data_IF_103982889169
#
_entry.id   IF_103982889169
#
_cell.length_a   1.000
_cell.length_b   1.000
_cell.length_c   1.000
_cell.angle_alpha   90.00
_cell.angle_beta   90.00
_cell.angle_gamma   90.00
#
_symmetry.space_group_name_H-M   'P 1'
#
loop_
_entity.id
_entity.type
_entity.pdbx_description
1 polymer ?
#
# COMPACT_ATOMS: atom_id res chain seq x y z
N UNK A 1 33.38 7.96 4.62
CA UNK A 1 32.62 8.05 5.11
C UNK A 1 32.22 6.49 5.88
N UNK A 2 31.42 6.57 7.13
CA UNK A 2 31.36 4.67 7.86
C UNK A 2 30.13 4.34 6.97
N UNK A 3 30.11 3.10 6.56
CA UNK A 3 28.69 2.80 5.75
C UNK A 3 28.04 2.34 6.86
N UNK A 4 26.86 2.98 7.00
CA UNK A 4 25.90 2.83 8.18
C UNK A 4 25.35 1.39 7.31
N UNK A 5 25.16 0.04 8.24
CA UNK A 5 25.02 -0.87 8.18
C UNK A 5 23.19 -0.71 8.17
N UNK A 6 22.97 -1.31 7.25
CA UNK A 6 21.24 -1.25 6.74
C UNK A 6 20.81 -2.15 7.94
N UNK A 7 19.54 -1.47 8.68
CA UNK A 7 18.89 -2.01 10.00
C UNK A 7 18.47 -3.61 9.91
N UNK A 8 18.42 -4.30 8.56
CA UNK A 8 17.61 -5.16 8.11
C UNK A 8 16.77 -5.22 6.89
N UNK A 9 16.51 -6.43 6.67
CA UNK A 9 15.52 -6.45 5.41
C UNK A 9 13.67 -5.99 5.58
N UNK A 10 13.69 -4.79 4.70
CA UNK A 10 11.95 -4.60 4.93
C UNK A 10 11.10 -5.01 3.39
N UNK A 11 10.30 -5.77 3.29
CA UNK A 11 9.02 -5.93 2.05
C UNK A 11 7.83 -4.90 2.33
N UNK A 12 7.35 -4.06 1.18
CA UNK A 12 6.43 -3.25 1.05
C UNK A 12 5.84 -3.96 -0.27
N UNK A 13 4.23 -4.19 -0.09
CA UNK A 13 3.71 -4.68 -1.37
C UNK A 13 2.68 -3.66 -1.99
N UNK A 14 2.31 -3.37 -3.09
CA UNK A 14 1.45 -2.74 -3.67
C UNK A 14 0.33 -2.95 -4.92
N UNK A 15 -0.81 -3.40 -4.50
CA UNK A 15 -1.21 -3.90 -5.69
C UNK A 15 -2.22 -2.91 -7.06
N UNK A 16 -2.12 -3.29 -8.09
CA UNK A 16 -1.96 -2.55 -8.83
C UNK A 16 -3.77 -2.49 -9.18
N UNK A 17 -4.51 -1.54 -8.73
CA UNK A 17 -5.86 -1.44 -8.46
C UNK A 17 -6.39 0.17 -9.12
N UNK A 18 -5.70 0.61 -9.34
CA UNK A 18 -5.51 1.95 -10.04
C UNK A 18 -4.59 3.30 -9.40
N UNK A 19 -5.26 4.74 -10.05
CA UNK A 19 -3.91 5.66 -9.31
C UNK A 19 -4.00 5.73 -7.89
N UNK A 20 -2.67 5.98 -7.32
CA UNK A 20 -2.29 6.32 -6.03
C UNK A 20 -2.78 7.46 -6.04
N UNK A 21 -3.60 7.78 -4.29
CA UNK A 21 -4.24 8.80 -3.62
C UNK A 21 -3.96 9.15 -2.32
N UNK A 22 -4.10 10.18 -1.83
CA UNK A 22 -3.54 11.37 -0.46
C UNK A 22 -3.20 10.05 0.47
N UNK A 23 -4.33 9.48 0.67
CA UNK A 23 -4.37 8.23 1.84
C UNK A 23 -3.75 7.00 1.88
N UNK A 24 -3.14 6.80 0.40
CA UNK A 24 -1.72 6.25 -0.07
C UNK A 24 -0.51 6.53 0.40
N UNK A 25 -0.51 7.57 -0.04
CA UNK A 25 0.80 8.49 0.51
C UNK A 25 0.97 8.65 1.75
N UNK A 26 -0.07 9.27 2.30
CA UNK A 26 0.06 9.65 4.00
C UNK A 26 0.08 8.00 4.67
N UNK A 27 -0.53 7.10 4.09
CA UNK A 27 0.01 6.17 4.65
C UNK A 27 0.83 5.40 4.61
N UNK A 28 1.03 4.92 3.67
CA UNK A 28 2.30 3.66 3.25
C UNK A 28 3.40 4.24 2.75
N UNK A 29 2.96 5.15 1.58
CA UNK A 29 4.00 5.35 0.74
C UNK A 29 4.96 6.11 0.93
N UNK A 30 4.79 7.45 1.79
CA UNK A 30 5.35 8.14 2.33
C UNK A 30 6.48 7.80 3.34
N UNK A 31 5.76 6.32 4.04
CA UNK A 31 6.86 5.55 5.46
C UNK A 31 7.89 4.49 4.44
N UNK A 32 7.68 4.05 3.21
CA UNK A 32 7.95 3.15 2.32
C UNK A 32 9.38 4.38 1.63
N UNK A 33 9.43 5.30 1.44
CA UNK A 33 10.14 6.57 0.86
C UNK A 33 10.93 6.71 2.35
N UNK A 34 11.35 6.86 3.24
CA UNK A 34 11.56 6.90 4.39
C UNK A 34 12.79 5.99 4.93
N UNK A 35 11.94 4.64 4.47
CA UNK A 35 12.64 3.02 4.96
C UNK A 35 13.99 2.65 4.19
N UNK A 36 13.85 3.39 2.75
CA UNK A 36 14.64 2.94 1.86
C UNK A 36 16.49 3.69 2.25
N UNK A 37 16.03 4.82 3.16
CA UNK A 37 17.55 5.25 3.77
C UNK A 37 18.02 4.56 5.19
N UNK A 38 17.12 4.11 5.92
CA UNK A 38 17.50 3.12 6.88
C UNK A 38 17.46 1.77 6.86
N UNK A 39 16.53 1.03 5.98
CA UNK A 39 16.75 -0.47 5.39
C UNK A 39 17.27 -1.14 3.98
N UNK A 40 17.05 -2.82 3.79
CA UNK A 40 17.44 -2.75 2.68
C UNK A 40 15.74 -3.23 2.03
N UNK A 41 15.41 -2.49 1.33
CA UNK A 41 14.17 -2.44 0.95
C UNK A 41 13.51 -3.29 -0.25
N UNK A 42 12.64 -3.83 -0.03
CA UNK A 42 12.22 -4.54 -1.38
C UNK A 42 10.55 -4.12 -1.57
N UNK A 43 10.76 -3.96 -2.82
CA UNK A 43 8.97 -3.41 -2.70
C UNK A 43 8.35 -3.72 -4.11
N UNK A 44 7.07 -4.07 -3.94
CA UNK A 44 6.84 -4.94 -5.49
C UNK A 44 5.19 -4.83 -5.59
N UNK A 45 4.92 -4.46 -7.18
CA UNK A 45 3.73 -4.74 -7.77
C UNK A 45 3.25 -6.17 -7.33
N UNK A 46 2.17 -5.91 -6.60
CA UNK A 46 1.74 -7.84 -6.13
C UNK A 46 0.27 -7.79 -7.49
N UNK A 47 0.87 -7.94 -8.57
CA UNK A 47 -0.47 -8.07 -9.32
C UNK A 47 -1.16 -9.59 -9.70
N UNK A 48 -0.34 -10.34 -8.75
CA UNK A 48 -1.18 -11.83 -8.92
C UNK A 48 -2.33 -11.78 -7.71
N UNK A 49 -1.64 -10.94 -6.62
CA UNK A 49 -2.72 -10.37 -5.34
C UNK A 49 -4.04 -9.69 -5.99
N UNK A 50 -3.99 -8.83 -7.22
CA UNK A 50 -5.43 -8.29 -7.69
C UNK A 50 -5.85 -9.26 -8.50
N UNK A 51 -5.70 -10.01 -8.95
CA UNK A 51 -6.23 -11.44 -9.33
C UNK A 51 -7.31 -12.54 -8.35
N UNK A 52 -6.87 -11.88 -7.25
CA UNK A 52 -7.64 -12.85 -5.66
C UNK A 52 -8.88 -12.05 -5.62
N UNK A 53 -9.14 -10.81 -6.08
CA UNK A 53 -10.33 -10.11 -6.45
C UNK A 53 -10.71 -9.14 -7.73
N UNK A 54 -10.50 -9.07 -8.35
CA UNK A 54 -10.45 -8.72 -9.75
C UNK A 54 -9.72 -9.22 -11.09
N UNK A 55 -9.77 -10.79 -11.28
CA UNK A 55 -9.56 -11.63 -12.05
C UNK A 55 -10.30 -11.47 -13.38
N UNK A 56 -11.36 -10.72 -13.99
CA UNK A 56 -12.25 -10.45 -14.27
C UNK A 56 -11.60 -9.58 -15.16
N UNK A 57 -10.24 -8.72 -14.29
CA UNK A 57 -10.11 -7.27 -15.04
C UNK A 57 -8.89 -7.45 -15.40
N UNK A 58 -8.21 -8.80 -16.07
CA UNK A 58 -6.62 -8.28 -16.26
C UNK A 58 -6.27 -7.62 -17.60
N UNK A 59 -7.01 -7.46 -18.20
CA UNK A 59 -7.01 -6.36 -19.60
C UNK A 59 -6.45 -4.86 -19.34
N UNK A 60 -6.86 -4.77 -18.06
CA UNK A 60 -6.19 -3.18 -17.26
C UNK A 60 -4.98 -3.53 -16.81
N UNK A 61 -4.67 -4.57 -16.70
CA UNK A 61 -3.35 -4.87 -15.76
C UNK A 61 -2.18 -3.89 -15.92
N UNK A 62 -1.84 -4.17 -17.50
CA UNK A 62 -0.38 -3.63 -17.39
C UNK A 62 -0.69 -2.14 -17.84
N UNK A 63 -1.85 -1.76 -18.29
CA UNK A 63 -1.92 0.22 -17.48
C UNK A 63 -1.58 0.45 -16.00
N UNK A 64 -1.98 -0.42 -15.27
CA UNK A 64 -2.20 -0.24 -14.06
C UNK A 64 -0.80 -0.71 -13.06
N UNK A 65 -0.12 -1.49 -13.72
CA UNK A 65 1.01 -1.55 -13.35
C UNK A 65 1.76 -0.28 -13.70
N UNK A 66 2.10 -0.04 -14.62
CA UNK A 66 2.81 0.90 -15.12
C UNK A 66 2.33 2.61 -14.47
N UNK A 67 1.30 2.30 -14.13
CA UNK A 67 0.64 3.79 -13.60
C UNK A 67 1.42 3.63 -12.28
N UNK A 68 1.31 2.40 -11.24
CA UNK A 68 1.73 2.46 -10.15
C UNK A 68 2.68 2.49 -9.86
N UNK A 69 4.09 2.18 -10.69
CA UNK A 69 5.32 1.93 -10.85
C UNK A 69 5.36 3.72 -10.71
N UNK A 70 5.02 4.44 -11.55
CA UNK A 70 5.51 5.64 -12.18
C UNK A 70 5.06 6.48 -10.84
N UNK A 71 3.80 6.22 -10.34
CA UNK A 71 3.23 7.14 -8.95
C UNK A 71 4.32 7.16 -7.77
N UNK A 72 4.78 5.48 -7.59
CA UNK A 72 6.10 5.72 -6.73
C UNK A 72 7.01 6.13 -6.75
N UNK A 73 7.28 6.32 -8.11
CA UNK A 73 8.82 6.74 -8.26
C UNK A 73 8.57 8.19 -8.40
N UNK A 74 7.15 8.61 -8.99
CA UNK A 74 7.06 10.24 -8.27
C UNK A 74 6.75 10.74 -6.63
N UNK A 75 6.55 9.37 -6.27
CA UNK A 75 6.40 9.93 -5.09
C UNK A 75 7.38 9.63 -3.98
N UNK A 76 8.45 9.46 -5.13
CA UNK A 76 10.56 9.37 -4.14
C UNK A 76 10.95 7.97 -4.10
N UNK A 77 10.05 6.72 -3.69
CA UNK A 77 10.62 5.51 -4.41
C UNK A 77 12.48 5.86 -5.21
N UNK A 78 12.96 5.01 -4.60
CA UNK A 78 14.52 5.11 -6.08
C UNK A 78 14.44 3.67 -6.09
N UNK A 79 14.43 3.40 -7.16
CA UNK A 79 15.24 2.12 -7.85
C UNK A 79 16.86 1.95 -7.47
N UNK A 80 17.58 3.34 -7.45
CA UNK A 80 19.12 2.70 -7.09
C UNK A 80 18.99 2.03 -5.35
N UNK A 81 18.10 2.72 -4.51
CA UNK A 81 18.23 2.55 -2.95
C UNK A 81 17.70 1.76 -2.54
N UNK A 82 16.34 1.30 -2.88
CA UNK A 82 15.23 0.27 -2.92
C UNK A 82 15.10 -1.01 -4.29
N UNK A 83 14.82 -2.18 -3.95
CA UNK A 83 14.60 -2.73 -5.12
C UNK A 83 12.75 -2.99 -5.45
N UNK A 84 12.99 -2.80 -6.66
CA UNK A 84 11.29 -2.26 -7.03
C UNK A 84 10.99 -3.68 -8.46
N UNK A 85 9.88 -4.75 -7.83
CA UNK A 85 10.18 -5.60 -8.91
C UNK A 85 8.42 -6.20 -9.02
N UNK A 86 8.01 -7.02 -10.31
CA UNK A 86 6.70 -7.16 -9.90
C UNK A 86 6.82 -8.77 -9.77
N UNK A 87 5.35 -9.46 -9.21
CA UNK A 87 5.24 -10.44 -8.33
C UNK A 87 5.72 -11.19 -9.29
N UNK A 88 4.68 -11.31 -10.75
CA UNK A 88 4.29 -11.98 -11.87
C UNK A 88 5.83 -12.84 -12.10
N UNK A 89 6.73 -11.80 -12.34
CA UNK A 89 8.19 -11.55 -12.83
C UNK A 89 9.15 -13.13 -12.67
N UNK A 90 8.62 -13.42 -11.00
CA UNK A 90 9.34 -14.58 -10.21
C UNK A 90 8.31 -15.52 -10.07
N UNK A 91 8.63 -16.54 -11.01
CA UNK A 91 7.36 -18.26 -11.17
C UNK A 91 7.86 -18.45 -10.02
N UNK A 92 8.75 -18.59 -9.37
CA UNK A 92 9.74 -19.37 -8.37
C UNK A 92 8.43 -18.77 -6.74
N UNK A 93 7.64 -17.74 -6.94
CA UNK A 93 6.94 -17.55 -6.18
C UNK A 93 5.39 -18.46 -6.24
N UNK A 94 4.98 -18.83 -7.54
CA UNK A 94 4.38 -19.83 -7.61
C UNK A 94 4.72 -21.13 -7.19
N UNK A 95 6.03 -21.75 -7.25
CA UNK A 95 6.39 -22.93 -6.94
C UNK A 95 6.48 -23.05 -5.17
N UNK A 96 6.88 -21.61 -4.34
CA UNK A 96 6.69 -21.63 -3.37
C UNK A 96 5.59 -21.88 -2.65
N UNK A 97 4.39 -20.39 -3.17
CA UNK A 97 2.99 -20.98 -2.95
C UNK A 97 2.53 -22.23 -2.93
N UNK A 98 2.75 -23.43 -4.12
CA UNK A 98 2.51 -24.33 -4.05
C UNK A 98 3.28 -24.91 -2.24
N UNK A 99 4.38 -25.44 -2.51
CA UNK A 99 5.13 -25.93 -1.16
C UNK A 99 4.72 -25.39 0.41
N UNK A 100 4.33 -23.72 0.12
CA UNK A 100 3.77 -23.47 1.63
C UNK A 100 1.95 -23.81 1.62
N UNK A 101 1.62 -24.16 0.63
CA UNK A 101 -0.05 -24.58 0.74
C UNK A 101 0.09 -26.22 1.03
N UNK A 102 0.81 -26.97 0.61
CA UNK A 102 1.09 -28.32 1.06
C UNK A 102 0.91 -28.27 2.87
N UNK A 103 1.48 -27.42 3.44
CA UNK A 103 1.76 -27.37 4.85
C UNK A 103 0.82 -26.87 5.00
N UNK A 104 0.13 -26.10 4.89
CA UNK A 104 -1.10 -25.17 5.40
C UNK A 104 -2.42 -25.18 5.61
N UNK A 105 -2.70 -26.02 6.97
CA UNK A 105 -4.07 -26.46 7.03
C UNK A 105 -5.14 -25.21 6.83
N UNK A 106 -6.27 -25.56 6.12
CA UNK A 106 -7.13 -24.95 5.55
C UNK A 106 -8.26 -23.85 6.93
N UNK A 107 -7.98 -24.72 8.03
CA UNK A 107 -8.89 -24.18 8.79
C UNK A 107 -8.09 -22.65 9.40
N UNK A 108 -6.69 -22.48 9.13
CA UNK A 108 -5.92 -21.23 9.62
C UNK A 108 -6.74 -20.32 8.23
N UNK A 109 -6.64 -20.34 6.99
CA UNK A 109 -6.78 -19.79 6.05
C UNK A 109 -8.80 -19.23 6.14
N UNK A 110 -9.25 -19.92 6.93
CA UNK A 110 -10.61 -19.68 6.93
C UNK A 110 -11.20 -18.57 8.22
N UNK A 111 -10.41 -19.12 8.74
CA UNK A 111 -10.44 -18.13 10.26
C UNK A 111 -10.37 -16.49 10.06
N UNK A 112 -8.93 -16.36 9.05
CA UNK A 112 -8.46 -14.95 8.72
C UNK A 112 -9.90 -13.56 8.35
N UNK A 113 -10.09 -12.69 9.64
CA UNK A 113 -11.14 -11.72 9.81
C UNK A 113 -11.49 -11.28 8.28
N UNK A 114 -10.65 -10.48 7.55
CA UNK A 114 -9.93 -10.55 6.30
C UNK A 114 -11.00 -11.14 5.34
N UNK A 115 -11.08 -12.62 5.16
CA UNK A 115 -11.31 -13.39 4.28
C UNK A 115 -12.96 -13.11 4.93
N UNK A 116 -13.26 -13.34 5.97
CA UNK A 116 -14.91 -13.24 6.05
C UNK A 116 -15.50 -12.24 6.01
N UNK A 117 -14.74 -10.91 6.21
CA UNK A 117 -15.27 -9.26 5.28
C UNK A 117 -15.66 -9.34 4.02
N UNK A 118 -14.76 -10.12 3.41
CA UNK A 118 -14.49 -10.31 1.80
C UNK A 118 -15.78 -10.90 1.26
N UNK A 119 -15.74 -11.78 1.99
CA UNK A 119 -17.39 -12.84 1.32
C UNK A 119 -18.48 -12.16 2.11
N UNK A 120 -18.40 -11.13 3.16
CA UNK A 120 -20.11 -10.90 3.15
C UNK A 120 -20.33 -9.91 2.24
N UNK A 121 -19.04 -8.80 2.13
CA UNK A 121 -19.04 -7.57 1.15
C UNK A 121 -19.50 -7.56 -0.19
N UNK A 122 -18.86 -9.04 -0.76
CA UNK A 122 -19.02 -9.23 -2.55
C UNK A 122 -20.24 -10.60 -2.37
N UNK A 123 -21.18 -10.56 -1.75
CA UNK A 123 -22.20 -11.62 -1.71
C UNK A 123 -22.41 -11.96 -3.33
N UNK A 124 -22.70 -11.28 -3.73
CA UNK A 124 -23.29 -10.99 -5.35
C UNK A 124 -22.12 -11.94 -6.61
N UNK A 125 -21.02 -12.18 -6.24
CA UNK A 125 -19.54 -12.38 -7.13
C UNK A 125 -19.23 -14.00 -6.73
N UNK A 126 -18.96 -14.87 -7.23
CA UNK A 126 -18.49 -16.39 -7.26
C UNK A 126 -17.12 -15.83 -6.31
N UNK A 127 -17.35 -15.64 -5.60
CA UNK A 127 -15.16 -14.75 -4.28
C UNK A 127 -15.36 -16.12 -3.64
N UNK A 128 -15.83 -17.17 -3.65
CA UNK A 128 -15.34 -18.21 -3.00
C UNK A 128 -14.56 -19.05 -3.08
N UNK A 129 -13.53 -18.29 -4.17
CA UNK A 129 -12.46 -19.05 -5.03
C UNK A 129 -11.52 -19.43 -4.25
N UNK A 130 -10.83 -20.43 -4.76
CA UNK A 130 -9.19 -20.61 -3.95
C UNK A 130 -8.30 -19.49 -3.61
N UNK A 131 -7.85 -18.36 -4.74
CA UNK A 131 -7.30 -17.33 -4.74
C UNK A 131 -7.75 -16.44 -3.95
N UNK A 132 -8.51 -16.04 -3.72
CA UNK A 132 -9.04 -15.45 -2.08
C UNK A 132 -8.83 -16.21 -1.01
N UNK A 133 -9.08 -17.62 -0.66
CA UNK A 133 -9.11 -17.97 -0.03
C UNK A 133 -7.13 -18.66 0.68
N UNK A 134 -6.41 -18.11 -0.75
CA UNK A 134 -4.72 -18.77 -0.60
C UNK A 134 -4.47 -17.48 -0.47
N UNK A 135 -4.93 -16.36 -0.32
CA UNK A 135 -4.05 -15.51 -0.54
C UNK A 135 -3.29 -14.94 0.71
N UNK A 136 -3.40 -15.34 1.78
CA UNK A 136 -2.71 -15.24 2.91
C UNK A 136 -1.12 -15.84 2.56
N UNK A 137 -1.04 -17.39 2.45
CA UNK A 137 -0.12 -18.06 1.52
C UNK A 137 0.90 -17.46 0.54
N UNK A 138 0.50 -16.70 -0.30
CA UNK A 138 0.68 -16.35 -1.65
C UNK A 138 1.29 -14.75 -0.76
N UNK A 139 0.43 -14.03 0.39
CA UNK A 139 1.59 -13.15 1.06
C UNK A 139 2.92 -13.74 1.81
N UNK A 140 2.79 -14.60 2.78
CA UNK A 140 4.07 -15.15 3.20
C UNK A 140 4.89 -15.56 1.97
N UNK A 141 4.34 -16.03 0.91
CA UNK A 141 5.62 -16.10 0.16
C UNK A 141 6.50 -14.83 -0.52
N UNK A 142 5.86 -13.94 -0.58
CA UNK A 142 6.58 -13.10 -1.13
C UNK A 142 7.01 -12.22 0.14
N UNK A 143 6.79 -12.85 1.31
CA UNK A 143 7.36 -11.82 2.51
C UNK A 143 9.55 -12.91 2.76
N UNK A 144 8.44 -14.02 2.62
CA UNK A 144 9.73 -15.46 2.63
C UNK A 144 10.32 -15.17 1.86
N UNK A 145 10.32 -14.90 0.29
CA UNK A 145 11.15 -15.32 -0.75
C UNK A 145 12.28 -14.13 -0.64
N UNK A 146 12.20 -13.09 0.06
CA UNK A 146 13.74 -11.75 -0.14
C UNK A 146 14.07 -12.27 1.42
N UNK A 147 13.63 -13.17 2.35
CA UNK A 147 14.26 -12.97 3.40
C UNK A 147 13.36 -12.14 4.09
N UNK A 148 12.31 -11.38 4.19
CA UNK A 148 11.69 -10.27 4.76
C UNK A 148 12.12 -10.59 6.25
N UNK A 149 12.61 -9.55 7.19
CA UNK A 149 12.37 -9.26 8.35
C UNK A 149 11.75 -8.37 9.20
N UNK A 150 11.07 -7.67 8.36
CA UNK A 150 10.70 -6.35 8.61
C UNK A 150 9.11 -6.24 7.62
N UNK A 151 7.99 -6.25 8.34
CA UNK A 151 6.88 -5.71 7.24
C UNK A 151 5.92 -4.68 7.76
N UNK A 152 5.89 -3.46 7.19
CA UNK A 152 5.34 -2.23 7.43
C UNK A 152 3.52 -2.26 7.72
N UNK A 153 3.55 -2.30 9.10
CA UNK A 153 2.04 -2.97 9.20
C UNK A 153 1.15 -1.18 10.34
N UNK A 154 0.17 -0.93 9.65
CA UNK A 154 -0.68 -0.34 11.14
C UNK A 154 -1.28 -1.49 12.06
N UNK A 155 -1.24 -0.94 13.48
CA UNK A 155 -1.72 -1.99 14.38
C UNK A 155 -2.70 -2.74 14.06
N UNK A 156 -3.72 -1.92 13.14
CA UNK A 156 -4.70 -3.03 12.93
C UNK A 156 -4.84 -4.23 12.22
N UNK A 157 -3.52 -3.89 11.32
CA UNK A 157 -3.19 -5.06 10.41
C UNK A 157 -1.82 -6.11 10.54
N UNK A 158 -1.75 -5.86 11.73
CA UNK A 158 -0.80 -6.73 12.47
C UNK A 158 -1.62 -8.43 13.01
N UNK A 159 -2.42 -7.93 12.95
CA UNK A 159 -3.32 -9.76 12.97
C UNK A 159 -3.00 -10.55 11.40
N UNK A 160 -3.18 -9.86 10.42
CA UNK A 160 -2.58 -10.05 9.10
C UNK A 160 -1.62 -10.50 8.73
N UNK A 161 -0.31 -10.34 9.61
CA UNK A 161 1.10 -10.63 9.47
C UNK A 161 1.34 -11.64 10.62
N UNK A 162 0.23 -12.03 11.17
CA UNK A 162 0.00 -13.28 12.26
C UNK A 162 0.30 -14.54 11.42
N UNK A 163 -0.48 -14.58 11.04
CA UNK A 163 -0.64 -16.22 10.11
C UNK A 163 0.42 -16.70 8.81
N UNK A 164 1.46 -15.13 8.35
CA UNK A 164 2.20 -15.16 7.62
C UNK A 164 3.50 -16.14 8.51
N UNK A 165 3.91 -15.34 10.36
CA UNK A 165 4.34 -16.08 11.21
C UNK A 165 4.03 -17.56 11.34
N UNK A 166 2.71 -17.91 11.78
CA UNK A 166 2.36 -19.59 12.36
C UNK A 166 2.85 -19.80 10.90
N UNK A 167 2.73 -19.76 9.77
CA UNK A 167 3.05 -20.77 8.34
C UNK A 167 4.50 -20.88 8.14
N UNK A 168 5.20 -19.77 8.64
CA UNK A 168 6.96 -19.77 8.75
C UNK A 168 7.57 -20.17 9.82
N UNK A 169 6.73 -20.36 11.15
CA UNK A 169 7.32 -21.66 12.38
C UNK A 169 6.93 -23.01 11.76
N UNK A 170 5.80 -22.77 11.12
CA UNK A 170 5.01 -24.66 11.10
C UNK A 170 6.15 -25.24 10.07
N UNK A 171 6.64 -23.99 9.04
CA UNK A 171 7.96 -24.76 7.92
C UNK A 171 8.91 -25.35 8.87
N UNK A 172 9.68 -24.08 9.72
CA UNK A 172 10.93 -24.33 10.31
C UNK A 172 10.75 -25.54 11.37
N UNK A 173 9.34 -25.68 11.88
CA UNK A 173 9.26 -27.12 13.36
C UNK A 173 9.09 -28.51 12.09
N UNK A 174 8.71 -28.24 10.91
CA UNK A 174 9.00 -29.66 10.36
C UNK A 174 10.40 -29.87 9.24
N UNK A 175 10.74 -28.66 8.56
CA UNK A 175 11.67 -28.88 7.86
C UNK A 175 13.60 -28.29 8.62
N UNK A 176 13.21 -27.71 9.41
CA UNK A 176 14.52 -27.06 10.36
C UNK A 176 14.47 -25.39 10.32
N UNK A 177 14.94 -24.93 10.62
CA UNK A 177 15.03 -23.10 10.90
C UNK A 177 15.76 -22.66 9.48
N UNK A 178 14.84 -22.80 8.72
CA UNK A 178 15.29 -21.98 7.38
C UNK A 178 14.87 -20.63 6.61
N UNK A 179 13.22 -20.58 7.23
CA UNK A 179 12.63 -19.21 6.93
C UNK A 179 13.08 -17.95 8.18
N UNK A 180 12.98 -17.27 7.79
CA UNK A 180 12.92 -16.21 8.76
C UNK A 180 11.66 -15.40 9.13
N UNK A 181 11.30 -15.51 10.60
CA UNK A 181 9.70 -15.49 10.90
C UNK A 181 9.74 -13.80 11.01
N UNK A 182 8.71 -13.25 10.07
CA UNK A 182 8.64 -11.99 9.91
C UNK A 182 8.12 -10.96 11.17
N UNK A 183 8.46 -9.72 11.39
CA UNK A 183 8.29 -8.81 12.38
C UNK A 183 7.40 -7.76 11.77
N UNK A 184 6.22 -6.96 12.95
CA UNK A 184 5.66 -6.00 12.55
C UNK A 184 6.53 -5.28 12.33
N UNK A 185 6.50 -3.73 11.43
CA UNK A 185 7.19 -3.06 11.89
C UNK A 185 6.36 -1.62 12.02
N UNK A 186 5.92 -1.55 13.00
CA UNK A 186 4.66 -0.46 13.47
C UNK A 186 5.10 0.79 12.67
N UNK A 187 3.85 1.39 12.25
CA UNK A 187 3.95 2.36 11.54
C UNK A 187 2.62 3.02 12.07
N UNK A 188 2.87 4.21 12.10
CA UNK A 188 1.08 5.09 12.43
C UNK A 188 0.73 5.90 11.18
N UNK A 189 0.24 5.07 10.84
CA UNK A 189 -1.05 5.52 9.54
C UNK A 189 -2.26 6.62 10.14
N UNK A 190 -1.85 7.50 9.95
CA UNK A 190 -3.17 8.37 10.13
C UNK A 190 -4.16 7.80 9.23
N UNK A 191 -5.59 7.67 9.51
CA UNK A 191 -6.60 7.30 8.77
C UNK A 191 -7.01 8.44 8.16
N UNK A 192 -7.01 8.88 6.85
CA UNK A 192 -6.68 9.96 5.97
C UNK A 192 -8.64 9.56 5.51
N UNK A 193 -9.33 10.59 5.95
CA UNK A 193 -11.03 10.77 5.69
C UNK A 193 -10.84 11.00 3.69
N UNK A 194 -11.84 10.58 3.46
CA UNK A 194 -12.63 10.19 1.99
C UNK A 194 -13.68 11.62 1.86
N UNK A 195 -14.06 12.60 0.94
CA UNK A 195 -15.10 12.98 0.50
C UNK A 195 -16.35 12.98 1.44
N UNK A 196 -16.79 11.87 1.96
CA UNK A 196 -17.96 11.06 2.31
C UNK A 196 -17.49 11.22 4.10
N UNK A 197 -16.24 11.58 4.09
CA UNK A 197 -15.53 11.21 5.74
C UNK A 197 -15.77 9.68 5.58
N UNK A 198 -15.48 8.95 5.43
CA UNK A 198 -15.15 7.77 5.71
C UNK A 198 -13.90 7.33 5.58
N UNK A 199 -12.88 6.31 5.38
CA UNK A 199 -11.73 6.56 4.90
C UNK A 199 -11.17 6.23 3.56
N UNK A 200 -10.59 6.92 3.46
CA UNK A 200 -10.29 7.48 1.93
C UNK A 200 -9.62 5.93 0.85
N UNK A 201 -10.54 5.72 0.11
CA UNK A 201 -10.15 4.21 -0.59
C UNK A 201 -10.72 4.39 -2.11
N UNK A 202 -10.21 4.08 -3.23
CA UNK A 202 -10.62 3.87 -4.59
C UNK A 202 -11.83 3.18 -4.67
N UNK A 203 -12.34 1.75 -3.94
CA UNK A 203 -13.70 1.68 -4.06
C UNK A 203 -14.95 2.54 -3.69
N UNK A 204 -14.47 3.58 -2.53
CA UNK A 204 -15.33 4.50 -2.35
C UNK A 204 -15.82 5.72 -3.50
N UNK A 205 -14.55 5.59 -4.10
CA UNK A 205 -14.41 7.03 -5.34
C UNK A 205 -14.51 8.24 -4.51
N UNK A 206 -13.86 8.13 -3.41
CA UNK A 206 -13.93 9.39 -2.44
C UNK A 206 -12.52 9.91 -2.30
N UNK A 207 -12.12 9.80 -2.72
CA UNK A 207 -10.50 10.17 -2.62
C UNK A 207 -9.67 11.14 -3.47
N UNK A 208 -8.83 11.79 -3.74
CA UNK A 208 -7.49 12.64 -4.03
C UNK A 208 -6.84 12.36 -4.59
N UNK A 209 -6.69 12.15 -5.86
CA UNK A 209 -5.18 11.45 -6.40
C UNK A 209 -4.09 12.33 -6.50
N UNK A 210 -2.88 11.66 -6.17
CA UNK A 210 -2.07 11.91 -5.83
C UNK A 210 -1.26 12.73 -7.46
N UNK A 211 -1.74 12.78 -8.61
CA UNK A 211 -1.51 13.20 -10.25
C UNK A 211 -2.35 14.01 -10.37
N UNK A 212 -3.80 14.31 -9.88
CA UNK A 212 -4.93 15.02 -10.38
C UNK A 212 -4.45 16.42 -10.37
N UNK A 213 -4.72 16.73 -11.51
CA UNK A 213 -4.90 18.42 -11.48
C UNK A 213 -5.09 19.49 -11.05
N UNK A 214 -4.90 20.33 -10.86
CA UNK A 214 -5.84 21.68 -10.06
C UNK A 214 -7.15 22.04 -9.86
N UNK A 215 -7.55 21.92 -10.42
CA UNK A 215 -8.87 21.92 -11.11
C UNK A 215 -9.73 20.77 -10.64
N UNK A 216 -9.17 19.64 -10.91
CA UNK A 216 -9.92 17.99 -10.52
C UNK A 216 -9.50 18.29 -9.08
N UNK A 217 -8.40 18.71 -8.19
CA UNK A 217 -8.21 18.84 -7.19
C UNK A 217 -9.51 19.50 -6.16
N UNK A 218 -9.35 20.79 -7.09
CA UNK A 218 -10.30 21.57 -6.01
C UNK A 218 -11.83 20.72 -6.38
N UNK A 219 -11.94 20.68 -7.45
CA UNK A 219 -13.84 19.81 -7.63
C UNK A 219 -14.06 18.91 -6.50
N UNK A 220 -12.95 17.68 -6.26
CA UNK A 220 -13.14 16.88 -5.42
C UNK A 220 -12.93 17.73 -4.03
N UNK A 221 -12.50 18.08 -3.59
CA UNK A 221 -11.88 18.93 -2.17
C UNK A 221 -13.90 19.96 -1.78
N UNK A 222 -14.02 20.34 -3.21
CA UNK A 222 -15.31 21.04 -3.22
C UNK A 222 -16.53 19.88 -2.70
N UNK A 223 -16.35 18.97 -3.06
CA UNK A 223 -17.54 18.01 -2.91
C UNK A 223 -17.43 17.11 -1.51
N UNK A 224 -16.53 17.44 -0.54
CA UNK A 224 -16.17 16.86 1.21
C UNK A 224 -17.69 17.17 1.55
N UNK A 225 -18.50 16.40 2.41
CA UNK A 225 -19.01 16.91 3.15
C UNK A 225 -18.07 17.33 4.56
N UNK A 226 -18.86 18.32 4.75
CA UNK A 226 -18.60 19.63 6.29
C UNK A 226 -19.28 18.70 7.36
N UNK A 227 -19.22 19.59 8.86
CA UNK A 227 -20.31 19.78 9.54
C UNK A 227 -21.49 20.01 8.90
N UNK A 228 -22.54 18.91 9.33
CA UNK A 228 -23.75 19.13 8.61
C UNK A 228 -24.79 20.23 9.61
N UNK A 229 -24.08 20.54 10.88
CA UNK A 229 -25.05 21.45 11.25
C UNK A 229 -24.38 23.01 11.48
N UNK A 230 -23.53 23.38 11.10
CA UNK A 230 -23.05 24.38 10.13
C UNK A 230 -23.31 24.56 8.14
N UNK A 231 -24.66 25.23 8.80
CA UNK A 231 -25.58 25.58 7.18
C UNK A 231 -25.13 26.87 6.30
N UNK A 232 -24.79 27.59 7.52
CA UNK A 232 -24.66 28.62 6.70
C UNK A 232 -23.55 29.57 7.22
N UNK A 233 -23.28 30.47 6.77
CA UNK A 233 -22.12 31.75 7.83
C UNK A 233 -22.65 32.41 8.63
N UNK A 234 -21.56 32.13 9.74
CA UNK A 234 -22.04 32.58 10.92
C UNK A 234 -22.35 31.73 11.96
N UNK A 235 -23.27 30.19 11.51
CA UNK A 235 -23.14 28.77 12.11
C UNK A 235 -21.41 28.72 12.82
N UNK A 236 -22.04 28.48 14.23
CA UNK A 236 -20.67 27.89 14.33
C UNK A 236 -20.39 26.48 14.29
N UNK A 237 -19.14 26.01 13.67
CA UNK A 237 -19.01 24.53 13.21
C UNK A 237 -18.12 23.76 14.10
N UNK A 238 -18.06 22.49 14.16
CA UNK A 238 -17.34 21.17 14.48
C UNK A 238 -16.63 20.90 14.05
N UNK A 239 -15.19 21.33 14.41
CA UNK A 239 -13.96 21.07 13.37
C UNK A 239 -13.33 19.38 13.39
N UNK A 240 -13.59 19.04 15.03
CA UNK A 240 -13.37 17.51 14.99
C UNK A 240 -13.75 16.59 14.58
N UNK A 241 -15.10 16.58 13.90
CA UNK A 241 -16.62 16.20 13.20
C UNK A 241 -16.11 16.34 11.53
N UNK A 242 -15.34 16.91 11.39
CA UNK A 242 -15.24 17.38 9.74
C UNK A 242 -13.89 17.32 8.99
N UNK A 243 -14.12 16.28 8.03
CA UNK A 243 -12.97 15.86 7.19
C UNK A 243 -12.42 16.76 6.18
N UNK A 244 -12.60 17.65 6.03
CA UNK A 244 -11.86 18.78 5.86
C UNK A 244 -10.72 19.32 6.58
N UNK A 245 -11.70 19.74 7.73
CA UNK A 245 -10.52 20.04 8.88
C UNK A 245 -9.01 18.88 9.20
N UNK A 246 -9.64 17.65 9.56
CA UNK A 246 -8.91 16.58 8.99
C UNK A 246 -7.49 16.44 8.33
N UNK A 247 -8.14 17.04 7.02
CA UNK A 247 -7.06 16.92 6.16
C UNK A 247 -6.10 18.09 6.57
N UNK A 248 -7.05 19.65 7.23
CA UNK A 248 -6.03 20.70 6.99
C UNK A 248 -4.78 20.10 8.31
N UNK A 249 -5.38 19.37 9.06
CA UNK A 249 -4.34 18.67 10.40
C UNK A 249 -2.91 18.67 9.97
N UNK A 250 -3.19 18.14 8.31
CA UNK A 250 -2.18 17.34 8.00
C UNK A 250 -1.34 18.69 6.55
N UNK A 251 -2.46 19.20 5.83
CA UNK A 251 -1.76 19.47 4.94
C UNK A 251 -1.67 21.50 5.16
N UNK A 252 -2.21 21.35 6.36
CA UNK A 252 -2.33 23.02 6.20
C UNK A 252 -1.61 23.93 7.54
N UNK A 253 -0.33 22.97 7.67
CA UNK A 253 -0.34 23.53 9.37
C UNK A 253 0.44 24.63 9.52
N UNK A 254 0.17 25.72 8.65
CA UNK A 254 0.29 27.56 8.76
C UNK A 254 -0.62 28.00 8.94
N UNK A 255 -1.98 27.31 9.01
CA UNK A 255 -2.97 27.90 8.98
C UNK A 255 -4.10 26.69 10.08
N UNK A 256 -3.53 25.80 10.66
CA UNK A 256 -4.73 24.73 11.15
C UNK A 256 -5.09 25.31 12.26
N UNK A 257 -4.72 26.22 12.98
CA UNK A 257 -4.87 26.56 14.72
C UNK A 257 -6.34 27.91 14.28
N UNK A 258 -5.68 29.00 13.23
CA UNK A 258 -6.65 29.57 12.80
C UNK A 258 -7.87 29.00 11.98
N UNK A 259 -7.75 28.04 10.87
CA UNK A 259 -9.50 27.55 10.61
C UNK A 259 -9.93 26.84 12.26
N UNK A 260 -9.28 26.23 13.14
CA UNK A 260 -9.94 25.64 13.95
C UNK A 260 -11.04 26.77 14.81
N UNK A 261 -10.21 27.90 15.01
CA UNK A 261 -10.93 28.66 15.71
C UNK A 261 -12.11 29.45 15.05
N UNK A 262 -11.43 30.03 13.56
CA UNK A 262 -12.58 30.32 12.70
C UNK A 262 -13.95 29.70 12.42
N UNK A 263 -13.25 28.68 12.25
CA UNK A 263 -14.94 27.79 11.77
C UNK A 263 -15.71 27.36 13.49
N UNK A 264 -14.85 26.88 14.49
CA UNK A 264 -16.06 27.19 15.73
C UNK A 264 -16.82 28.57 15.99
N UNK A 265 -16.20 29.47 15.67
CA UNK A 265 -16.56 30.89 16.13
C UNK A 265 -17.75 31.17 14.63
N UNK A 266 -17.56 30.38 13.92
CA UNK A 266 -18.63 30.38 12.51
C UNK A 266 -18.02 31.81 10.93
N UNK A 267 -17.24 32.19 11.96
CA UNK A 267 -16.79 33.62 10.68
C UNK A 267 -16.06 32.94 9.22
N UNK A 268 -15.72 31.62 9.46
CA UNK A 268 -15.36 31.32 8.23
C UNK A 268 -16.29 30.32 7.77
N UNK A 269 -16.59 30.78 6.35
CA UNK A 269 -17.48 29.69 5.67
C UNK A 269 -17.25 28.57 4.60
N UNK A 270 -18.14 27.32 5.12
CA UNK A 270 -17.00 25.81 4.53
C UNK A 270 -16.71 26.21 3.09
N UNK A 271 -17.05 26.98 2.27
CA UNK A 271 -16.48 27.41 0.82
C UNK A 271 -15.15 27.97 1.05
N UNK A 272 -15.06 28.66 1.67
CA UNK A 272 -13.46 29.59 1.73
C UNK A 272 -12.45 28.66 2.45
N UNK A 273 -13.06 27.79 3.40
CA UNK A 273 -12.11 26.49 4.22
C UNK A 273 -11.94 25.31 3.34
N UNK A 274 -12.39 25.33 2.52
CA UNK A 274 -12.64 23.91 1.53
C UNK A 274 -11.67 24.53 0.27
N UNK A 275 -11.33 25.80 -0.16
CA UNK A 275 -10.68 26.78 -1.05
C UNK A 275 -9.24 26.85 -0.39
N UNK A 276 -9.37 27.49 0.93
CA UNK A 276 -7.92 27.02 1.81
C UNK A 276 -6.98 25.51 1.56
N UNK A 277 -8.00 24.84 1.72
CA UNK A 277 -7.15 23.23 2.01
C UNK A 277 -7.03 22.58 0.76
N UNK A 278 -7.81 23.27 -0.31
CA UNK A 278 -7.32 22.93 -1.91
C UNK A 278 -6.25 23.69 -2.44
N UNK A 279 -6.33 25.09 -2.48
CA UNK A 279 -4.44 25.63 -2.44
C UNK A 279 -3.27 24.77 -2.21
N UNK A 280 -3.37 24.84 -0.56
CA UNK A 280 -2.33 23.73 -0.06
C UNK A 280 -2.18 22.61 -0.64
N UNK A 281 -3.29 21.65 -0.79
CA UNK A 281 -3.45 20.05 -1.31
C UNK A 281 -2.26 20.23 -2.83
N UNK A 282 -2.59 21.71 -3.14
CA UNK A 282 -2.39 21.42 -5.16
C UNK A 282 -0.41 21.62 -4.88
N UNK A 283 -0.04 22.53 -4.03
CA UNK A 283 0.85 23.03 -3.92
C UNK A 283 2.37 21.60 -3.08
N UNK A 284 1.40 21.29 -2.43
CA UNK A 284 1.71 20.19 -1.68
C UNK A 284 2.14 18.85 -2.64
N UNK A 285 0.87 18.72 -3.36
CA UNK A 285 0.94 17.94 -4.67
C UNK A 285 1.69 17.94 -6.06
N UNK A 286 1.94 19.62 -6.35
CA UNK A 286 2.78 20.03 -7.07
C UNK A 286 3.86 18.70 -7.69
N UNK A 287 5.23 19.01 -6.75
CA UNK A 287 6.33 18.11 -6.89
C UNK A 287 5.76 16.86 -7.68
N UNK A 288 5.31 16.12 -6.69
CA UNK A 288 4.56 14.85 -7.47
C UNK A 288 4.14 15.22 -8.65
N UNK A 289 3.21 15.77 -8.87
CA UNK A 289 2.49 15.81 -10.28
C UNK A 289 3.57 15.72 -11.41
N UNK A 290 4.35 16.67 -10.99
CA UNK A 290 5.14 17.14 -12.25
C UNK A 290 6.18 16.20 -12.63
N UNK A 291 6.92 15.53 -10.96
CA UNK A 291 7.52 14.43 -11.58
C UNK A 291 6.91 13.48 -11.94
N UNK A 292 5.57 13.14 -11.89
CA UNK A 292 4.90 11.91 -12.47
C UNK A 292 4.57 12.51 -13.93
N UNK A 293 4.87 13.48 -14.55
CA UNK A 293 4.34 14.04 -15.80
C UNK A 293 6.05 13.58 -16.51
N UNK A 294 7.09 13.95 -15.85
CA UNK A 294 8.29 14.07 -16.33
C UNK A 294 8.43 12.22 -17.17
N UNK A 295 8.11 11.64 -15.36
CA UNK A 295 8.48 10.13 -16.08
C UNK A 295 7.48 9.72 -16.69
N UNK A 296 6.30 9.87 -17.09
CA UNK A 296 5.35 9.27 -17.85
C UNK A 296 5.73 10.03 -19.72
N UNK A 297 6.56 10.92 -19.65
CA UNK A 297 7.37 11.62 -20.77
C UNK A 297 8.13 10.14 -21.81
N UNK A 298 8.96 9.65 -20.75
CA UNK A 298 9.82 8.17 -21.30
C UNK A 298 9.02 6.81 -21.47
N UNK A 299 8.32 6.50 -22.60
CA UNK A 299 7.55 5.28 -22.87
C UNK A 299 8.72 4.38 -22.58
N UNK A 300 7.55 3.19 -21.38
CA UNK A 300 8.46 2.25 -21.05
C UNK A 300 9.43 2.09 -20.01
N UNK A 301 9.56 3.17 -18.92
CA UNK A 301 10.27 3.27 -17.66
C UNK A 301 9.67 2.76 -17.11
N UNK A 302 8.73 2.88 -16.44
CA UNK A 302 8.49 1.78 -15.75
C UNK A 302 8.86 0.11 -15.88
N UNK A 303 8.62 -0.38 -17.16
CA UNK A 303 8.47 -1.61 -17.19
C UNK A 303 10.29 -1.71 -16.96
N UNK A 304 11.30 -0.65 -17.88
CA UNK A 304 12.78 -0.89 -17.58
C UNK A 304 12.73 -0.96 -16.05
N UNK A 305 11.95 -0.57 -14.86
CA UNK A 305 12.82 -0.05 -13.55
C UNK A 305 12.31 -1.84 -13.13
N UNK A 306 11.22 -2.30 -13.50
CA UNK A 306 10.53 -3.53 -12.84
C UNK A 306 11.64 -4.71 -13.67
N UNK A 307 12.26 -4.59 -14.61
CA UNK A 307 13.11 -5.39 -15.60
C UNK A 307 14.48 -5.59 -14.15
N UNK A 308 15.01 -4.24 -13.89
CA UNK A 308 16.12 -4.33 -13.14
C UNK A 308 15.79 -4.47 -11.87
N UNK A 309 14.92 -4.36 -11.44
CA UNK A 309 14.20 -4.78 -10.17
C UNK A 309 14.39 -6.06 -9.92
N UNK A 310 13.79 -7.12 -11.11
CA UNK A 310 13.87 -8.50 -11.51
C UNK A 310 15.12 -8.93 -11.22
N UNK A 311 15.86 -8.69 -11.88
CA UNK A 311 17.44 -8.70 -12.19
C UNK A 311 18.15 -8.75 -10.70
N UNK A 312 17.64 -7.75 -9.79
CA UNK A 312 18.57 -8.11 -8.58
C UNK A 312 18.39 -8.59 -7.58
N UNK A 313 16.59 -8.94 -7.31
CA UNK A 313 15.68 -9.67 -6.64
C UNK A 313 15.97 -11.27 -6.61
N UNK A 314 16.09 -11.53 -8.11
CA UNK A 314 15.99 -13.14 -8.39
C UNK A 314 17.12 -13.54 -7.82
N UNK A 315 18.48 -13.39 -7.76
CA UNK A 315 19.50 -13.70 -6.96
C UNK A 315 19.09 -14.58 -5.64
N UNK A 316 18.27 -13.25 -4.79
CA UNK A 316 18.06 -13.50 -3.32
C UNK A 316 17.04 -14.89 -3.70
N UNK A 317 15.81 -14.94 -4.23
CA UNK A 317 14.71 -15.31 -4.41
C UNK A 317 15.07 -17.01 -4.78
N UNK A 318 16.55 -16.92 -5.51
CA UNK A 318 16.61 -18.56 -6.00
C UNK A 318 17.58 -19.05 -4.90
N UNK A 319 18.23 -18.36 -4.06
CA UNK A 319 18.99 -18.91 -3.22
C UNK A 319 18.26 -19.15 -1.48
N UNK A 320 16.96 -18.72 -1.84
CA UNK A 320 15.84 -18.62 -0.63
C UNK A 320 15.02 -20.18 -0.81
N UNK A 321 14.62 -20.02 -2.24
CA UNK A 321 14.09 -21.74 -2.80
C UNK A 321 15.30 -23.07 -2.88
N UNK A 322 16.39 -22.49 -3.04
CA UNK A 322 17.26 -23.45 -3.51
C UNK A 322 17.30 -24.07 -1.93
N UNK A 323 17.63 -23.12 -0.56
CA UNK A 323 17.74 -23.68 0.71
C UNK A 323 16.56 -24.03 1.54
N UNK A 324 14.94 -24.05 0.70
CA UNK A 324 13.64 -24.52 0.68
C UNK A 324 13.16 -26.11 0.35
N UNK A 325 14.08 -26.17 -1.32
CA UNK A 325 14.42 -27.57 -1.47
C UNK A 325 15.34 -28.23 -1.07
N UNK A 326 16.74 -27.85 -0.31
CA UNK A 326 17.79 -28.61 0.69
C UNK A 326 16.62 -28.84 1.86
N UNK A 327 16.26 -28.12 2.62
CA UNK A 327 15.30 -28.57 3.83
C UNK A 327 14.23 -29.56 3.33
N UNK A 328 13.52 -29.75 2.18
CA UNK A 328 12.85 -30.68 1.89
C UNK A 328 13.04 -31.77 1.03
N UNK A 329 14.07 -31.78 1.08
CA UNK A 329 14.72 -33.04 0.28
C UNK A 329 14.33 -33.10 -1.12
N UNK A 330 14.04 -31.64 -1.69
CA UNK A 330 14.08 -31.64 -3.41
C UNK A 330 15.63 -32.03 -3.85
N UNK A 331 16.48 -31.55 -3.27
CA UNK A 331 17.85 -31.60 -4.01
C UNK A 331 18.49 -32.88 -4.38
N UNK A 332 18.71 -33.22 -5.92
CA UNK A 332 19.38 -33.93 -6.28
C UNK A 332 21.14 -34.27 -5.87
N UNK A 333 21.24 -35.18 -4.81
CA UNK A 333 22.69 -35.30 -4.69
C UNK A 333 23.62 -35.53 -5.54
#
# INVERSE_FOLDING_TARGET
MPVETLRGRVLSGFRPTGDLHVGHWAGNVSNAVRLQDEYECYYFVADWHMLTTHYDRTAELPGLVEGIVLDLLACGIDPSRSVLYLQSDLPEVAEMALLLGMITPLGWLERVPTYKERLRDMAERDVANFGLLGYPILQTVDISIVRGELVPVGEDQVSHLEISREIVRRFNRLFGEVLVEPQPLLSDFPLVPGSDGRKMSKSLDNGIGLADDPDTIRAKVRSFITDPQKVRLGDPGRPEICPIFALHTRFSPDIVDWTRDHCRSGELGCVDCKTNLADRLIEELRPIRERRLELAAEPGLAWKVLDEGRERVRPVVLETLATVHDAMGFSRV
#
